data_IF_444798484399
#
_entry.id   IF_444798484399
#
_cell.length_a   1.000
_cell.length_b   1.000
_cell.length_c   1.000
_cell.angle_alpha   90.00
_cell.angle_beta   90.00
_cell.angle_gamma   90.00
#
_symmetry.space_group_name_H-M   'P 1'
#
loop_
_entity.id
_entity.type
_entity.pdbx_description
1 polymer ?
#
# COMPACT_ATOMS: atom_id res chain seq x y z
N UNK A 1 -15.56 48.84 18.58
CA UNK A 1 -14.90 47.78 17.58
C UNK A 1 -14.07 47.23 17.82
N UNK A 2 -13.65 46.87 18.91
CA UNK A 2 -12.36 45.65 19.44
C UNK A 2 -13.14 44.37 19.61
N UNK A 3 -14.03 44.37 20.13
CA UNK A 3 -14.92 43.08 20.72
C UNK A 3 -15.96 42.22 19.17
N UNK A 4 -16.20 43.37 18.35
CA UNK A 4 -17.04 43.08 17.08
C UNK A 4 -15.56 41.64 16.32
N UNK A 5 -14.63 42.51 16.09
CA UNK A 5 -13.45 41.64 15.78
C UNK A 5 -13.10 40.16 15.98
N UNK A 6 -13.02 39.94 17.42
CA UNK A 6 -13.33 38.74 18.37
C UNK A 6 -14.08 37.95 17.82
N UNK A 7 -15.17 38.05 17.76
CA UNK A 7 -16.32 37.57 17.75
C UNK A 7 -16.46 36.91 15.95
N UNK A 8 -16.45 37.58 14.95
CA UNK A 8 -16.06 37.32 13.80
C UNK A 8 -15.15 35.77 13.47
N UNK A 9 -13.67 36.00 14.08
CA UNK A 9 -12.58 35.44 14.27
C UNK A 9 -13.13 33.94 14.87
N UNK A 10 -13.76 33.95 16.00
CA UNK A 10 -14.43 33.14 16.80
C UNK A 10 -15.59 32.06 15.27
N UNK A 11 -16.62 32.61 15.18
CA UNK A 11 -17.26 32.47 14.31
C UNK A 11 -16.26 31.58 13.18
N UNK A 12 -15.56 32.39 12.35
CA UNK A 12 -14.48 32.10 11.17
C UNK A 12 -14.35 30.30 11.73
N UNK A 13 -13.73 30.46 13.04
CA UNK A 13 -12.73 29.18 13.60
C UNK A 13 -14.03 28.46 13.84
N UNK A 14 -14.92 28.42 14.41
CA UNK A 14 -15.93 27.40 14.34
C UNK A 14 -16.49 26.72 13.08
N UNK A 15 -16.77 27.86 12.26
CA UNK A 15 -17.21 26.97 11.06
C UNK A 15 -16.35 25.96 10.17
N UNK A 16 -14.95 26.77 10.12
CA UNK A 16 -13.97 26.08 9.78
C UNK A 16 -13.83 24.86 10.32
N UNK A 17 -14.22 24.32 11.94
CA UNK A 17 -13.73 23.51 12.54
C UNK A 17 -15.02 22.52 12.46
N UNK A 18 -16.33 23.16 11.45
CA UNK A 18 -16.99 22.26 11.59
C UNK A 18 -16.87 21.56 10.09
N UNK A 19 -16.27 22.58 8.84
CA UNK A 19 -16.12 22.05 7.35
C UNK A 19 -15.32 21.00 7.52
N UNK A 20 -13.94 20.81 8.56
CA UNK A 20 -12.87 20.12 8.80
C UNK A 20 -13.70 18.63 9.15
N UNK A 21 -14.88 18.45 9.60
CA UNK A 21 -15.52 17.21 10.19
C UNK A 21 -16.23 16.39 8.75
N UNK A 22 -16.49 17.00 8.15
CA UNK A 22 -17.82 16.26 6.66
C UNK A 22 -16.79 15.47 6.42
N UNK A 23 -16.92 14.18 6.84
CA UNK A 23 -17.38 13.01 6.27
C UNK A 23 -18.22 12.44 5.10
N UNK A 24 -17.41 11.90 4.27
CA UNK A 24 -17.95 11.80 2.70
C UNK A 24 -19.29 10.60 3.29
N UNK A 25 -20.34 10.35 2.96
CA UNK A 25 -21.41 8.96 2.95
C UNK A 25 -21.12 8.07 1.69
N UNK A 26 -20.62 6.93 1.64
CA UNK A 26 -20.12 6.29 0.34
C UNK A 26 -21.29 4.43 1.13
N UNK A 27 -21.30 4.37 -0.26
CA UNK A 27 -21.80 2.40 -0.16
C UNK A 27 -21.35 2.20 -1.24
N UNK A 28 -20.90 0.88 -1.18
CA UNK A 28 -19.96 -0.26 -1.89
C UNK A 28 -21.28 -1.45 -2.43
N UNK A 29 -21.42 -0.89 -3.89
CA UNK A 29 -22.71 -2.34 -4.60
C UNK A 29 -21.63 -3.24 -4.72
N UNK A 30 -22.52 -4.54 -5.04
CA UNK A 30 -21.79 -5.79 -5.38
C UNK A 30 -21.03 -5.78 -6.72
N UNK A 31 -19.51 -6.20 -6.96
CA UNK A 31 -19.04 -6.17 -8.36
C UNK A 31 -20.28 -7.15 -8.98
N UNK A 32 -19.83 -6.93 -10.82
CA UNK A 32 -20.70 -7.80 -11.46
C UNK A 32 -19.59 -8.63 -11.74
N UNK A 33 -20.42 -9.87 -11.70
CA UNK A 33 -19.26 -11.25 -12.08
C UNK A 33 -19.28 -11.22 -13.50
N UNK A 34 -18.22 -11.22 -14.09
CA UNK A 34 -17.72 -11.91 -15.38
C UNK A 34 -16.98 -12.32 -15.86
N UNK A 35 -17.64 -13.90 -15.90
CA UNK A 35 -16.37 -15.05 -15.81
C UNK A 35 -15.68 -15.77 -14.50
N UNK A 36 -16.59 -15.19 -13.78
CA UNK A 36 -16.42 -15.91 -12.41
C UNK A 36 -17.94 -16.41 -11.54
N UNK A 37 -18.13 -16.81 -10.52
CA UNK A 37 -19.05 -16.99 -9.49
C UNK A 37 -19.68 -15.59 -9.13
N UNK A 38 -20.53 -15.69 -8.62
CA UNK A 38 -21.38 -14.37 -8.20
C UNK A 38 -21.01 -14.42 -6.74
N UNK A 39 -20.72 -15.79 -6.08
CA UNK A 39 -19.51 -15.60 -4.82
C UNK A 39 -18.60 -15.06 -4.59
N UNK A 40 -17.94 -15.55 -5.71
CA UNK A 40 -15.78 -14.31 -5.85
C UNK A 40 -16.44 -13.23 -6.17
N UNK A 41 -17.41 -12.94 -6.78
CA UNK A 41 -17.57 -11.13 -6.91
C UNK A 41 -17.71 -10.55 -5.58
N UNK A 42 -18.87 -11.31 -4.74
CA UNK A 42 -19.50 -11.33 -3.28
C UNK A 42 -17.86 -10.43 -2.39
N UNK A 43 -17.42 -11.57 -1.99
CA UNK A 43 -15.95 -11.47 -1.74
C UNK A 43 -15.18 -10.88 -1.44
N UNK A 44 -14.86 -10.55 -2.99
CA UNK A 44 -14.19 -9.37 -3.54
C UNK A 44 -14.30 -8.19 -3.32
N UNK A 45 -16.04 -7.66 -2.99
CA UNK A 45 -16.76 -6.96 -2.50
C UNK A 45 -16.03 -6.20 -0.95
N UNK A 46 -16.84 -7.17 -0.43
CA UNK A 46 -16.64 -7.49 1.23
C UNK A 46 -15.38 -7.49 1.69
N UNK A 47 -14.44 -7.49 0.83
CA UNK A 47 -13.11 -7.05 1.42
C UNK A 47 -12.76 -5.72 0.67
N UNK A 48 -13.35 -5.29 -0.37
CA UNK A 48 -13.22 -3.86 -0.81
C UNK A 48 -13.90 -2.98 0.33
N UNK A 49 -15.15 -3.05 0.63
CA UNK A 49 -16.03 -2.35 1.61
C UNK A 49 -15.03 -2.16 2.78
N UNK A 50 -14.67 -3.88 3.23
CA UNK A 50 -13.70 -3.71 4.58
C UNK A 50 -12.53 -3.05 4.95
N UNK A 51 -11.86 -2.69 3.58
CA UNK A 51 -10.68 -1.57 3.55
C UNK A 51 -11.08 -0.19 3.35
N UNK A 52 -12.48 0.27 2.74
CA UNK A 52 -13.20 1.51 2.94
C UNK A 52 -14.03 1.97 4.46
N UNK A 53 -14.00 1.03 5.30
CA UNK A 53 -14.68 0.85 6.35
C UNK A 53 -13.20 1.08 7.61
N UNK A 54 -12.24 0.87 7.27
CA UNK A 54 -11.16 1.64 7.85
C UNK A 54 -10.18 3.12 8.29
N UNK A 55 -11.29 4.04 6.82
CA UNK A 55 -10.57 4.59 6.27
C UNK A 55 -11.75 5.85 7.43
N UNK A 56 -11.02 6.97 8.15
CA UNK A 56 -11.97 7.66 9.41
C UNK A 56 -12.49 8.82 8.29
N UNK A 57 -11.78 9.48 7.26
CA UNK A 57 -12.61 10.23 6.25
C UNK A 57 -13.85 9.65 5.53
N UNK A 58 -14.45 8.28 5.60
CA UNK A 58 -15.37 7.99 4.74
C UNK A 58 -15.78 7.02 5.81
N UNK A 59 -17.49 6.89 6.05
CA UNK A 59 -18.62 7.07 6.12
C UNK A 59 -19.50 5.79 5.22
N UNK A 60 -19.10 4.33 5.34
CA UNK A 60 -19.62 3.68 4.37
C UNK A 60 -20.83 3.13 5.10
N UNK A 61 -21.56 2.85 4.58
CA UNK A 61 -23.23 2.42 4.74
C UNK A 61 -22.87 0.92 4.71
N UNK A 62 -23.46 0.00 5.76
CA UNK A 62 -23.66 -1.43 5.93
C UNK A 62 -24.34 -1.71 4.35
N UNK A 63 -24.59 -3.01 3.83
CA UNK A 63 -24.64 -3.69 2.78
C UNK A 63 -26.02 -4.48 2.98
N UNK A 64 -25.98 -4.87 4.16
CA UNK A 64 -27.45 -5.39 4.60
C UNK A 64 -28.59 -4.78 4.05
N UNK A 65 -29.21 -3.26 5.07
CA UNK A 65 -29.90 -2.40 4.18
C UNK A 65 -29.97 -2.34 2.97
N UNK A 66 -28.54 -2.45 2.14
CA UNK A 66 -28.83 -1.74 1.14
C UNK A 66 -29.51 -3.67 0.11
N UNK A 67 -28.98 -4.52 0.40
CA UNK A 67 -30.06 -6.00 0.16
C UNK A 67 -30.80 -5.92 0.17
N UNK A 68 -31.85 -5.48 1.31
CA UNK A 68 -33.24 -5.48 1.53
C UNK A 68 -33.73 -4.27 0.60
N UNK A 69 -33.24 -3.45 0.65
CA UNK A 69 -33.87 -2.14 -0.42
C UNK A 69 -33.64 -2.71 -2.10
N UNK A 70 -32.77 -3.45 -2.18
CA UNK A 70 -32.80 -3.84 -3.34
C UNK A 70 -33.91 -5.03 -3.90
N UNK A 71 -33.87 -6.45 -2.80
CA UNK A 71 -34.86 -7.03 -2.66
C UNK A 71 -36.42 -6.31 -2.79
N UNK A 72 -36.95 -5.42 -2.43
CA UNK A 72 -38.33 -4.69 -1.87
C UNK A 72 -38.19 -3.90 -3.74
N UNK A 73 -37.45 -3.18 -4.27
CA UNK A 73 -37.42 -2.61 -5.33
C UNK A 73 -37.03 -3.31 -6.90
N UNK A 74 -36.66 -4.48 -6.56
CA UNK A 74 -37.18 -5.69 -7.26
C UNK A 74 -36.11 -5.32 -8.73
N UNK A 75 -34.94 -5.09 -8.03
CA UNK A 75 -33.83 -4.31 -9.18
C UNK A 75 -33.16 -6.13 -9.60
N UNK A 76 -33.04 -7.19 -8.89
CA UNK A 76 -32.43 -8.04 -8.79
C UNK A 76 -33.00 -8.77 -10.21
N UNK A 77 -34.74 -8.46 -10.48
CA UNK A 77 -35.25 -9.56 -11.35
C UNK A 77 -35.20 -9.08 -13.38
N UNK A 78 -34.26 -8.02 -13.15
CA UNK A 78 -33.90 -7.69 -14.54
C UNK A 78 -32.45 -7.76 -14.93
N UNK A 79 -32.19 -8.48 -13.73
CA UNK A 79 -30.73 -9.20 -14.15
C UNK A 79 -29.40 -8.40 -14.73
N UNK A 80 -29.67 -7.36 -14.77
CA UNK A 80 -28.71 -5.82 -15.13
C UNK A 80 -29.25 -4.73 -13.84
N UNK A 81 -28.09 -4.83 -13.39
CA UNK A 81 -28.12 -3.27 -12.59
C UNK A 81 -27.23 -2.02 -13.16
N UNK A 82 -27.67 -1.69 -14.18
CA UNK A 82 -27.13 0.02 -14.93
C UNK A 82 -27.04 1.04 -13.59
N UNK A 83 -26.31 1.81 -14.60
CA UNK A 83 -25.22 2.93 -13.97
C UNK A 83 -26.43 3.77 -13.47
N UNK A 84 -27.72 4.10 -13.79
CA UNK A 84 -29.09 4.37 -13.72
C UNK A 84 -29.42 4.21 -12.32
N UNK A 85 -29.56 2.89 -12.36
CA UNK A 85 -30.30 2.23 -11.33
C UNK A 85 -29.60 2.00 -9.77
N UNK A 86 -28.39 2.55 -10.17
CA UNK A 86 -27.56 2.37 -9.04
C UNK A 86 -27.73 4.11 -8.24
N UNK A 87 -27.55 4.42 -9.31
CA UNK A 87 -27.90 6.30 -8.67
C UNK A 87 -29.01 6.52 -7.83
N UNK A 88 -30.24 5.37 -8.26
CA UNK A 88 -31.40 5.58 -7.06
C UNK A 88 -31.69 5.10 -6.45
N UNK A 89 -30.93 3.88 -5.83
CA UNK A 89 -30.35 3.00 -4.68
C UNK A 89 -29.71 4.27 -4.25
N UNK A 90 -28.66 5.06 -4.63
CA UNK A 90 -28.17 5.97 -3.46
C UNK A 90 -28.71 6.88 -2.94
N UNK A 91 -29.57 7.10 -3.87
CA UNK A 91 -30.94 8.04 -3.39
C UNK A 91 -31.50 7.62 -2.11
N UNK A 92 -32.33 6.70 -2.16
CA UNK A 92 -33.23 5.63 -1.40
C UNK A 92 -31.96 5.38 -0.18
N UNK A 93 -30.88 5.00 0.11
CA UNK A 93 -30.06 4.76 1.05
C UNK A 93 -29.30 5.72 1.52
N UNK A 94 -29.47 7.18 1.16
CA UNK A 94 -28.97 8.33 1.52
C UNK A 94 -27.33 8.48 1.47
N UNK A 95 -26.63 7.63 0.39
CA UNK A 95 -25.34 8.13 0.41
C UNK A 95 -25.40 9.29 -1.04
N UNK A 96 -23.95 10.08 -0.52
CA UNK A 96 -23.62 10.46 -1.60
C UNK A 96 -23.03 10.01 -2.90
N UNK A 97 -22.62 9.17 -2.48
CA UNK A 97 -21.31 8.32 -3.44
C UNK A 97 -22.06 7.19 -3.28
N UNK A 98 -21.11 6.80 -4.65
CA UNK A 98 -21.69 5.11 -4.54
C UNK A 98 -20.06 4.46 -5.15
N UNK A 99 -19.61 3.19 -5.06
CA UNK A 99 -18.95 2.38 -5.49
C UNK A 99 -19.22 1.25 -6.38
N UNK A 100 -19.06 1.67 -7.66
CA UNK A 100 -19.57 0.42 -8.30
C UNK A 100 -18.75 -0.71 -9.68
N UNK A 101 -18.53 -1.58 -9.57
CA UNK A 101 -17.95 -2.30 -10.60
C UNK A 101 -17.94 -3.52 -11.44
N UNK A 102 -16.61 -4.68 -11.77
CA UNK A 102 -16.94 -5.67 -12.21
C UNK A 102 -16.03 -6.40 -11.79
N UNK A 103 -15.71 -7.66 -11.52
CA UNK A 103 -14.86 -8.49 -11.34
C UNK A 103 -14.81 -9.58 -12.11
N UNK A 104 -14.13 -9.47 -13.22
CA UNK A 104 -14.21 -10.65 -14.51
C UNK A 104 -12.45 -11.85 -14.61
N UNK A 105 -12.42 -12.77 -15.05
CA UNK A 105 -11.16 -13.54 -15.60
C UNK A 105 -11.69 -13.69 -16.75
N UNK A 106 -10.35 -13.62 -17.82
CA UNK A 106 -10.44 -13.52 -18.94
C UNK A 106 -8.97 -14.75 -19.23
N UNK A 107 -9.11 -15.49 -19.73
CA UNK A 107 -7.79 -16.68 -20.19
C UNK A 107 -7.15 -16.89 -18.55
N UNK A 108 -6.17 -16.75 -18.21
CA UNK A 108 -5.61 -16.28 -16.82
C UNK A 108 -5.72 -15.37 -16.05
N UNK A 109 -5.97 -14.04 -15.93
CA UNK A 109 -6.30 -12.80 -15.83
C UNK A 109 -7.41 -12.26 -15.10
N UNK A 110 -7.42 -12.08 -13.57
CA UNK A 110 -8.45 -11.90 -13.02
C UNK A 110 -8.25 -9.95 -13.32
N UNK A 111 -9.43 -9.55 -13.34
CA UNK A 111 -9.79 -8.00 -13.67
C UNK A 111 -10.41 -7.37 -12.83
N UNK A 112 -10.45 -6.82 -11.78
CA UNK A 112 -10.85 -6.01 -11.21
C UNK A 112 -11.36 -4.24 -11.39
N UNK A 113 -12.65 -3.84 -11.86
CA UNK A 113 -12.57 -2.21 -12.18
C UNK A 113 -13.67 -2.21 -11.33
N UNK A 114 -13.14 -1.02 -10.52
CA UNK A 114 -14.21 -0.06 -9.94
C UNK A 114 -14.41 1.45 -9.97
N UNK A 115 -15.24 1.88 -9.75
CA UNK A 115 -15.46 3.31 -9.96
C UNK A 115 -16.50 3.77 -9.08
N UNK A 116 -16.03 5.04 -8.46
CA UNK A 116 -17.00 6.14 -7.70
C UNK A 116 -17.58 7.05 -8.74
N UNK A 117 -19.31 7.19 -8.04
CA UNK A 117 -20.27 7.77 -8.83
C UNK A 117 -20.52 8.79 -8.11
N UNK A 118 -20.96 9.86 -7.98
CA UNK A 118 -21.69 10.88 -7.42
C UNK A 118 -23.36 11.02 -7.82
N UNK A 119 -23.59 10.46 -6.98
CA UNK A 119 -25.36 10.15 -6.72
C UNK A 119 -26.32 11.42 -7.16
N UNK A 120 -25.69 12.60 -6.64
CA UNK A 120 -26.57 14.14 -7.16
C UNK A 120 -26.56 14.27 -8.98
N UNK A 121 -25.51 14.14 -9.39
CA UNK A 121 -24.99 14.34 -10.76
C UNK A 121 -24.97 13.26 -12.06
N UNK A 122 -24.89 11.77 -11.26
CA UNK A 122 -24.42 10.49 -12.00
C UNK A 122 -23.24 10.27 -12.50
N UNK A 123 -21.88 11.83 -12.55
CA UNK A 123 -20.92 11.39 -12.89
C UNK A 123 -20.05 10.49 -12.43
N UNK A 124 -19.29 10.05 -12.86
CA UNK A 124 -17.87 9.28 -12.48
C UNK A 124 -17.19 9.93 -12.27
N UNK A 125 -16.62 10.21 -10.73
CA UNK A 125 -15.62 10.82 -9.95
C UNK A 125 -13.83 10.07 -10.03
N UNK A 126 -14.31 8.44 -10.18
CA UNK A 126 -13.24 8.47 -10.61
C UNK A 126 -13.27 6.59 -10.67
N UNK A 127 -12.00 5.88 -11.50
CA UNK A 127 -11.99 4.79 -12.08
C UNK A 127 -10.69 4.53 -11.95
N UNK A 128 -10.73 2.87 -11.67
CA UNK A 128 -9.38 2.27 -11.20
C UNK A 128 -9.86 0.50 -11.43
N UNK A 129 -8.85 0.37 -12.59
CA UNK A 129 -8.64 -1.38 -12.68
C UNK A 129 -7.39 -1.68 -12.52
N UNK A 130 -7.68 -3.13 -11.99
CA UNK A 130 -6.47 -3.89 -11.74
C UNK A 130 -6.59 -5.08 -12.53
N UNK A 131 -5.33 -5.40 -12.85
CA UNK A 131 -4.98 -6.69 -13.63
C UNK A 131 -4.14 -7.82 -12.90
N UNK A 132 -4.55 -9.12 -12.65
CA UNK A 132 -3.96 -9.87 -11.75
C UNK A 132 -3.68 -11.27 -12.43
N UNK A 133 -2.75 -11.90 -11.97
CA UNK A 133 -2.29 -12.86 -12.82
C UNK A 133 -1.61 -13.69 -11.65
N UNK A 134 -2.79 -15.26 -11.43
CA UNK A 134 -2.10 -15.86 -10.02
C UNK A 134 -3.59 -16.06 -9.54
N UNK A 135 -3.03 -16.77 -8.10
CA UNK A 135 -4.39 -17.08 -7.37
C UNK A 135 -5.61 -15.95 -6.94
N UNK A 136 -6.63 -16.27 -6.39
CA UNK A 136 -7.65 -15.60 -5.81
C UNK A 136 -7.16 -15.04 -4.69
N UNK A 137 -6.71 -15.67 -4.06
CA UNK A 137 -5.86 -15.05 -2.88
C UNK A 137 -5.24 -13.77 -2.41
N UNK A 138 -3.86 -13.56 -3.64
CA UNK A 138 -3.31 -12.81 -3.96
C UNK A 138 -3.67 -11.73 -4.37
N UNK A 139 -4.90 -11.78 -5.05
CA UNK A 139 -5.99 -10.54 -5.55
C UNK A 139 -6.54 -10.24 -4.28
N UNK A 140 -7.31 -10.80 -3.79
CA UNK A 140 -7.79 -10.79 -2.33
C UNK A 140 -7.53 -9.95 -1.28
N UNK A 141 -5.85 -10.25 -1.70
CA UNK A 141 -4.78 -9.35 -0.30
C UNK A 141 -4.68 -8.36 -0.60
N UNK A 142 -3.45 -8.44 -1.90
CA UNK A 142 -2.61 -7.23 -2.23
C UNK A 142 -3.55 -6.65 -3.16
N UNK A 143 -4.21 -7.56 -4.43
CA UNK A 143 -4.69 -6.67 -5.02
C UNK A 143 -6.00 -5.50 -5.10
N UNK A 144 -6.80 -6.01 -4.09
CA UNK A 144 -7.96 -5.09 -3.64
C UNK A 144 -7.39 -3.73 -2.67
N UNK A 145 -6.62 -4.16 -2.18
CA UNK A 145 -5.77 -3.12 -1.44
C UNK A 145 -5.14 -2.04 -2.36
N UNK A 146 -3.98 -2.28 -3.56
CA UNK A 146 -3.80 -1.44 -4.88
C UNK A 146 -5.57 -0.61 -5.67
N UNK A 147 -6.34 -1.49 -5.97
CA UNK A 147 -7.62 -0.99 -6.19
C UNK A 147 -8.28 0.05 -5.61
N UNK A 148 -8.40 -0.12 -4.30
CA UNK A 148 -8.85 0.61 -3.59
C UNK A 148 -7.96 2.00 -3.37
N UNK A 149 -6.49 1.91 -3.18
CA UNK A 149 -5.74 2.87 -3.31
C UNK A 149 -5.72 3.71 -4.48
N UNK A 150 -5.80 3.15 -5.58
CA UNK A 150 -6.06 3.78 -7.13
C UNK A 150 -6.92 4.57 -7.15
N UNK A 151 -7.68 4.18 -6.61
CA UNK A 151 -9.54 4.65 -6.84
C UNK A 151 -10.18 5.93 -5.95
N UNK A 152 -8.89 5.93 -4.38
CA UNK A 152 -9.61 7.23 -3.54
C UNK A 152 -7.62 7.90 -3.71
N UNK A 153 -7.10 7.56 -4.11
CA UNK A 153 -5.31 7.93 -4.26
C UNK A 153 -5.25 9.23 -4.56
N UNK A 154 -6.12 9.92 -5.27
CA UNK A 154 -6.09 11.35 -6.37
C UNK A 154 -6.92 12.36 -5.08
N UNK A 155 -7.86 11.84 -4.28
CA UNK A 155 -8.81 12.90 -4.32
C UNK A 155 -9.24 13.14 -2.69
N UNK A 156 -9.36 12.41 -1.69
CA UNK A 156 -9.71 12.96 -0.41
C UNK A 156 -8.67 12.14 0.88
N UNK A 157 -8.25 13.24 0.95
CA UNK A 157 -6.94 12.66 2.57
C UNK A 157 -6.37 11.60 2.91
N UNK A 158 -5.42 11.54 1.96
CA UNK A 158 -4.57 9.99 1.86
C UNK A 158 -3.41 9.40 2.94
N UNK A 159 -3.14 10.90 3.80
CA UNK A 159 -2.39 10.71 5.09
C UNK A 159 -2.32 9.72 5.61
N UNK A 160 -3.36 9.41 6.04
CA UNK A 160 -3.60 8.03 6.85
C UNK A 160 -3.63 6.45 6.47
N UNK A 161 -3.91 6.45 5.42
CA UNK A 161 -3.94 5.45 4.31
C UNK A 161 -2.71 4.86 4.15
N UNK A 162 -1.65 6.14 3.83
CA UNK A 162 -0.87 6.06 3.18
C UNK A 162 0.74 5.62 4.69
N UNK A 163 -0.15 5.59 5.46
CA UNK A 163 0.32 5.56 6.98
C UNK A 163 0.15 4.02 7.07
N UNK A 164 -0.99 3.65 6.94
CA UNK A 164 -1.45 2.21 7.27
C UNK A 164 -1.08 1.35 6.25
N UNK A 165 -1.21 1.77 4.98
CA UNK A 165 -0.47 1.02 4.01
C UNK A 165 1.08 0.38 3.76
N UNK A 166 1.45 1.35 3.86
CA UNK A 166 2.75 1.57 3.95
C UNK A 166 3.63 0.82 4.89
N UNK A 167 2.79 0.51 6.10
CA UNK A 167 3.34 0.15 7.25
C UNK A 167 2.36 -1.04 7.24
N UNK A 168 1.29 -1.62 6.55
CA UNK A 168 0.72 -2.80 7.07
C UNK A 168 1.22 -3.72 5.35
N UNK A 169 0.88 -3.23 4.25
CA UNK A 169 1.50 -4.04 2.98
C UNK A 169 2.75 -4.35 3.47
N UNK A 170 3.65 -3.47 3.73
CA UNK A 170 4.96 -3.68 4.13
C UNK A 170 5.10 -4.80 4.85
N UNK A 171 4.38 -5.39 6.48
CA UNK A 171 4.30 -5.76 7.78
C UNK A 171 3.88 -7.23 7.06
N UNK A 172 2.81 -7.76 6.02
CA UNK A 172 2.05 -8.65 5.71
C UNK A 172 3.29 -9.93 4.60
N UNK A 173 4.23 -8.76 3.90
CA UNK A 173 5.47 -9.65 3.37
C UNK A 173 6.20 -9.51 3.74
N UNK A 174 7.14 -8.95 4.76
CA UNK A 174 8.50 -9.16 5.10
C UNK A 174 8.28 -9.98 6.54
N UNK A 175 8.76 -11.48 6.19
CA UNK A 175 8.65 -12.23 7.22
C UNK A 175 10.24 -11.86 7.98
N UNK A 176 10.27 -12.49 8.74
CA UNK A 176 11.88 -11.94 9.59
C UNK A 176 12.40 -13.54 9.55
N UNK A 177 13.24 -13.57 8.95
CA UNK A 177 13.98 -15.29 9.08
C UNK A 177 15.37 -15.14 10.01
N UNK A 178 15.72 -16.11 11.09
CA UNK A 178 17.24 -16.11 11.39
C UNK A 178 18.58 -16.58 10.91
N UNK A 179 17.62 -16.98 9.90
CA UNK A 179 19.44 -17.43 9.04
C UNK A 179 18.69 -17.54 7.32
N UNK A 180 19.54 -17.01 6.40
CA UNK A 180 19.57 -17.19 5.00
C UNK A 180 20.45 -17.44 4.67
N UNK A 181 20.42 -18.32 3.41
CA UNK A 181 21.80 -18.80 2.16
C UNK A 181 21.16 -18.30 0.90
N UNK A 182 22.03 -17.74 -0.07
CA UNK A 182 21.98 -17.51 -1.23
C UNK A 182 22.91 -17.59 -1.91
N UNK A 183 21.90 -18.03 -3.40
CA UNK A 183 23.56 -18.84 -4.02
C UNK A 183 23.82 -17.46 -5.21
N UNK A 184 22.47 -16.91 -6.11
CA UNK A 184 22.39 -15.59 -6.48
C UNK A 184 21.10 -15.07 -6.42
N UNK A 185 20.39 -13.94 -7.03
CA UNK A 185 18.88 -13.90 -6.97
C UNK A 185 18.62 -14.08 -8.05
N UNK A 186 17.24 -14.78 -8.26
CA UNK A 186 16.12 -15.04 -7.06
C UNK A 186 16.60 -16.66 -6.63
N UNK A 187 18.32 -17.21 -6.89
CA UNK A 187 17.91 -18.31 -6.05
C UNK A 187 18.11 -18.50 -4.55
N UNK A 188 17.63 -18.45 -3.74
CA UNK A 188 17.21 -17.95 -2.17
C UNK A 188 16.87 -18.37 -1.54
N UNK A 189 16.85 -18.73 -0.11
CA UNK A 189 16.27 -19.68 0.58
C UNK A 189 14.85 -18.88 1.48
N UNK A 190 15.30 -17.64 1.72
CA UNK A 190 14.20 -16.40 1.95
C UNK A 190 13.94 -15.65 0.81
N UNK A 191 12.31 -14.86 0.39
CA UNK A 191 12.30 -14.24 -0.65
C UNK A 191 12.46 -12.63 -0.04
N UNK A 192 13.48 -11.87 -1.43
CA UNK A 192 14.11 -10.74 -1.01
C UNK A 192 13.24 -9.49 -0.52
N UNK A 193 12.27 -9.59 -0.27
CA UNK A 193 11.20 -9.22 0.54
C UNK A 193 11.24 -9.19 2.30
N UNK A 194 12.12 -10.32 2.79
CA UNK A 194 12.23 -10.27 3.77
C UNK A 194 13.19 -9.79 4.24
N UNK A 195 13.30 -9.92 5.70
CA UNK A 195 14.55 -9.41 6.62
C UNK A 195 14.73 -10.28 7.56
N UNK A 196 16.47 -9.89 7.52
CA UNK A 196 17.10 -11.65 8.00
C UNK A 196 17.11 -11.23 9.16
N UNK A 197 17.39 -11.96 10.36
CA UNK A 197 17.81 -11.20 12.14
C UNK A 197 19.16 -12.43 12.39
N UNK A 198 20.22 -12.17 11.85
CA UNK A 198 20.81 -13.29 12.25
C UNK A 198 22.08 -13.26 11.73
N UNK A 199 21.97 -14.73 10.72
CA UNK A 199 22.97 -14.79 9.36
C UNK A 199 22.96 -14.62 8.73
N UNK A 200 23.02 -14.04 7.52
CA UNK A 200 23.18 -13.65 5.76
C UNK A 200 24.68 -14.51 5.16
N UNK A 201 24.57 -15.56 4.14
CA UNK A 201 25.50 -15.45 3.58
C UNK A 201 25.31 -16.02 2.34
N UNK A 202 25.58 -14.82 1.29
CA UNK A 202 25.82 -14.81 0.19
C UNK A 202 26.84 -15.59 -1.15
N UNK A 203 26.59 -16.81 -1.48
CA UNK A 203 27.65 -17.10 -2.13
C UNK A 203 28.32 -16.42 -3.59
N UNK A 204 27.24 -16.14 -4.24
CA UNK A 204 27.28 -14.83 -5.28
C UNK A 204 26.82 -13.72 -5.04
N UNK A 205 25.77 -13.77 -4.63
CA UNK A 205 24.99 -12.38 -4.70
C UNK A 205 23.33 -12.40 -4.06
N UNK A 206 23.45 -12.08 -2.77
CA UNK A 206 22.02 -12.09 -2.26
C UNK A 206 21.50 -10.80 -2.04
N UNK A 207 19.82 -10.47 -1.66
CA UNK A 207 19.25 -9.61 -1.77
C UNK A 207 18.34 -9.65 -0.51
N UNK A 208 17.74 -8.73 0.09
CA UNK A 208 16.97 -8.52 1.46
C UNK A 208 16.58 -7.37 1.79
N UNK A 209 15.20 -6.88 1.76
CA UNK A 209 14.59 -5.88 2.54
C UNK A 209 15.92 -4.97 3.53
N UNK A 210 16.14 -6.06 4.79
CA UNK A 210 16.78 -5.49 5.67
C UNK A 210 17.77 -6.74 6.48
N UNK A 211 18.64 -6.28 7.38
CA UNK A 211 19.48 -7.41 7.15
C UNK A 211 20.40 -6.56 8.79
N UNK A 212 19.78 -7.48 10.14
CA UNK A 212 20.33 -6.97 11.20
C UNK A 212 21.35 -8.05 11.91
N UNK A 213 22.35 -8.07 12.24
CA UNK A 213 23.47 -9.18 12.05
C UNK A 213 24.67 -9.21 11.15
N UNK A 214 24.74 -10.92 10.92
CA UNK A 214 26.36 -10.79 10.37
C UNK A 214 25.52 -10.96 9.03
N UNK A 215 26.03 -10.67 7.55
CA UNK A 215 26.16 -10.46 6.43
C UNK A 215 27.35 -10.69 5.55
N UNK A 216 27.17 -12.13 5.11
CA UNK A 216 28.74 -12.49 4.56
C UNK A 216 28.89 -12.94 3.54
N UNK A 217 29.67 -13.08 2.50
CA UNK A 217 29.32 -13.09 0.95
C UNK A 217 29.84 -12.18 -0.19
N UNK A 218 30.10 -12.91 -1.46
CA UNK A 218 30.68 -11.84 -2.34
C UNK A 218 29.56 -10.20 -2.72
N UNK A 219 28.61 -10.33 -2.59
CA UNK A 219 27.69 -9.16 -3.22
C UNK A 219 26.37 -9.28 -2.32
N UNK A 220 26.48 -8.26 -1.25
CA UNK A 220 25.81 -8.44 0.22
C UNK A 220 25.06 -6.92 -0.48
N UNK A 221 23.29 -7.30 -0.73
CA UNK A 221 22.51 -5.85 -1.32
C UNK A 221 21.63 -5.99 -0.02
N UNK A 222 21.27 -4.65 0.64
CA UNK A 222 20.36 -4.22 1.37
C UNK A 222 19.51 -3.22 0.96
N UNK A 223 18.02 -3.60 1.07
CA UNK A 223 17.08 -2.59 0.14
C UNK A 223 17.01 -1.63 1.16
N UNK A 224 17.23 -1.15 2.49
CA UNK A 224 16.88 -0.42 3.19
C UNK A 224 17.99 -0.51 4.20
N UNK A 225 18.22 -1.64 5.55
CA UNK A 225 18.59 -1.47 6.48
C UNK A 225 19.61 -2.32 6.73
N UNK A 226 21.27 -2.28 7.15
CA UNK A 226 21.99 -3.03 7.85
C UNK A 226 22.75 -2.65 9.32
N UNK A 227 21.97 -3.61 10.19
CA UNK A 227 22.26 -3.29 11.18
C UNK A 227 23.63 -4.65 11.51
N UNK A 228 24.71 -3.95 12.19
CA UNK A 228 25.49 -5.08 12.61
C UNK A 228 26.87 -4.64 11.23
N UNK A 229 27.49 -6.22 10.96
CA UNK A 229 28.74 -6.29 10.65
C UNK A 229 28.31 -6.93 9.11
N UNK A 230 28.97 -6.37 8.20
CA UNK A 230 28.99 -6.60 6.41
C UNK A 230 29.95 -7.02 5.89
N UNK A 231 30.33 -8.20 5.45
CA UNK A 231 31.77 -8.35 4.67
C UNK A 231 31.27 -8.75 3.56
N UNK A 232 31.94 -8.13 2.31
CA UNK A 232 31.84 -9.16 1.64
C UNK A 232 33.20 -7.84 0.43
N UNK A 233 32.88 -8.60 -1.19
CA UNK A 233 33.53 -7.66 -1.71
C UNK A 233 32.37 -6.63 -2.44
N UNK A 234 31.42 -6.80 -2.69
CA UNK A 234 30.49 -5.03 -2.59
C UNK A 234 29.59 -5.20 -1.50
N UNK A 235 29.55 -4.44 -1.03
CA UNK A 235 28.23 -4.31 0.03
C UNK A 235 27.68 -3.15 -0.23
N UNK A 236 26.17 -3.23 -0.22
CA UNK A 236 25.14 -2.09 -0.51
C UNK A 236 23.92 -2.02 0.75
N UNK A 237 23.67 -1.09 1.26
CA UNK A 237 22.89 -0.51 1.88
C UNK A 237 22.20 0.74 1.88
N UNK A 238 21.10 0.97 2.16
CA UNK A 238 20.77 2.70 2.35
C UNK A 238 21.46 3.19 3.53
N UNK A 239 20.93 2.55 4.44
CA UNK A 239 21.26 2.87 6.06
C UNK A 239 22.06 2.06 6.50
N UNK A 240 23.28 2.23 7.32
CA UNK A 240 23.77 1.37 7.89
C UNK A 240 24.43 1.72 9.44
N UNK A 241 24.04 0.98 10.32
CA UNK A 241 24.68 0.63 12.09
C UNK A 241 25.60 -0.14 11.86
N UNK A 242 26.59 0.34 11.94
CA UNK A 242 28.28 -1.26 12.60
C UNK A 242 28.63 -0.91 11.19
N UNK A 243 29.56 -1.78 11.14
CA UNK A 243 30.93 -1.84 10.07
C UNK A 243 30.44 -2.74 9.00
N UNK A 244 31.17 -1.91 7.71
CA UNK A 244 31.59 -2.51 6.35
C UNK A 244 32.60 -2.80 6.04
N UNK A 245 32.83 -4.34 5.49
CA UNK A 245 34.08 -4.41 5.19
C UNK A 245 34.29 -4.97 3.70
N UNK A 246 34.73 -4.21 2.70
CA UNK A 246 34.47 -4.57 1.48
C UNK A 246 35.52 -4.42 0.45
N UNK A 247 35.80 -4.88 -0.94
CA UNK A 247 35.99 -4.28 -2.09
C UNK A 247 35.51 -2.53 -2.56
N UNK A 248 34.39 -2.53 -2.23
CA UNK A 248 32.95 -1.60 -2.53
C UNK A 248 31.93 -1.53 -1.84
N UNK A 249 32.07 -0.27 -0.54
CA UNK A 249 30.70 0.07 0.12
C UNK A 249 30.11 1.17 -0.06
N UNK A 250 29.05 0.72 -0.03
CA UNK A 250 27.91 1.87 -0.53
C UNK A 250 26.63 2.07 0.04
N UNK A 251 26.26 3.19 0.50
CA UNK A 251 25.17 3.21 1.72
C UNK A 251 24.76 5.36 1.31
N UNK A 252 23.71 5.00 2.00
CA UNK A 252 23.25 6.92 1.44
C UNK A 252 23.57 7.55 3.27
N UNK A 253 23.25 6.52 4.27
CA UNK A 253 23.27 7.30 5.22
C UNK A 253 24.19 6.10 6.31
N UNK A 254 25.48 6.48 7.21
CA UNK A 254 26.15 5.76 8.01
C UNK A 254 25.93 5.89 9.23
N UNK A 255 25.97 5.21 10.48
CA UNK A 255 26.31 5.45 11.80
C UNK A 255 27.64 4.33 11.95
N UNK A 256 28.91 4.35 11.90
CA UNK A 256 29.69 3.21 11.68
C UNK A 256 31.02 3.66 10.90
N UNK A 257 31.30 2.54 10.70
CA UNK A 257 32.52 2.58 9.47
C UNK A 257 32.58 1.53 8.70
N UNK A 258 33.50 1.93 7.49
CA UNK A 258 33.20 1.36 5.97
C UNK A 258 34.80 1.61 5.52
N UNK A 259 35.29 0.05 5.58
CA UNK A 259 37.04 -0.51 5.63
C UNK A 259 36.59 -1.19 4.05
N UNK A 260 37.53 -0.48 2.89
CA UNK A 260 37.60 -0.53 1.52
C UNK A 260 38.35 -0.05 0.77
N UNK A 261 38.31 -0.43 -0.55
CA UNK A 261 38.94 0.76 -1.35
C UNK A 261 38.28 1.26 -2.23
N UNK A 262 36.94 1.68 -2.23
CA UNK A 262 36.01 2.75 -2.11
C UNK A 262 34.87 2.49 -1.64
N UNK A 263 34.88 3.41 -0.18
CA UNK A 263 33.79 3.89 0.56
C UNK A 263 32.81 5.00 -0.07
N UNK A 264 31.66 4.89 -0.09
CA UNK A 264 30.83 6.04 -0.83
C UNK A 264 29.74 5.88 0.02
N UNK A 265 29.17 7.46 0.23
CA UNK A 265 27.83 7.30 1.40
C UNK A 265 27.69 8.66 0.54
N UNK A 266 25.75 8.54 0.29
CA UNK A 266 25.56 9.87 -0.64
C UNK A 266 24.21 10.42 0.16
N UNK A 267 23.71 11.51 -0.14
CA UNK A 267 25.07 11.99 -1.05
C UNK A 267 26.27 12.75 -0.40
N UNK A 268 27.28 13.02 -0.58
CA UNK A 268 28.49 13.82 0.47
C UNK A 268 29.06 14.44 -1.12
N UNK A 269 30.08 15.06 -1.06
CA UNK A 269 31.22 16.22 -1.31
C UNK A 269 31.88 15.49 -2.05
N UNK A 270 32.14 14.42 -1.46
CA UNK A 270 33.69 13.43 -1.95
C UNK A 270 33.12 11.82 -2.36
N UNK A 271 32.96 11.58 -3.98
CA UNK A 271 32.58 10.57 -4.60
C UNK A 271 32.81 9.46 -3.76
N UNK A 272 33.92 9.35 -3.38
CA UNK A 272 34.38 8.09 -2.93
C UNK A 272 35.46 8.80 -1.86
N UNK A 273 35.69 7.34 -0.67
CA UNK A 273 36.94 7.68 0.31
C UNK A 273 37.43 6.10 0.48
N UNK A 274 39.12 6.32 0.20
CA UNK A 274 39.28 5.24 0.34
C UNK A 274 39.92 4.62 1.69
N UNK A 275 40.03 3.66 1.58
CA UNK A 275 40.62 2.96 3.04
C UNK A 275 39.86 2.25 3.61
N UNK A 276 39.45 3.85 5.02
CA UNK A 276 38.43 3.85 6.00
C UNK A 276 37.84 5.36 5.59
N UNK A 277 36.26 5.00 5.70
CA UNK A 277 35.16 5.76 5.65
C UNK A 277 34.82 5.65 7.23
N UNK A 278 34.06 7.00 8.15
CA UNK A 278 33.67 7.10 8.95
C UNK A 278 32.04 7.62 8.98
N UNK A 279 31.36 7.82 9.15
CA UNK A 279 29.35 8.45 9.40
C UNK A 279 28.90 8.46 10.44
N UNK A 280 28.72 9.40 10.83
CA UNK A 280 27.51 9.71 11.76
C UNK A 280 26.33 10.02 11.74
N UNK A 281 25.62 10.11 10.63
CA UNK A 281 24.42 10.65 10.31
C UNK A 281 23.58 9.27 9.84
N UNK A 282 22.29 9.02 10.21
CA UNK A 282 21.31 8.31 10.20
C UNK A 282 20.05 9.26 9.56
#
# INVERSE_FOLDING_TARGET
MYYYKKIYTLIFFLILAFFLNAQVKLTVVNFQAKGISSNDASILTDRFSNILVKLDSIKVYERENLNQIILEQGFQQTGFISDDSIIELGKLVGVEQIVSGSASFIGKTYTVTAKIIDVKTGEILNSSSIDHQGSLDELLSAGMNKLAYQLFGDSHSITEMKILTDDKVQQFTTRNTPFQISFANPLQLSHESNIVTGLRLNIIYGRNKSVYGIDAGLINWSDNDMYGIQAGFYNRAKRVKGIQAGFINVTDSIFGIQIGLFNIIRPSKYPFIPIINVGFSL
#
